data_IF_366069141903
#
_entry.id   IF_366069141903
#
_cell.length_a   1.000
_cell.length_b   1.000
_cell.length_c   1.000
_cell.angle_alpha   90.00
_cell.angle_beta   90.00
_cell.angle_gamma   90.00
#
_symmetry.space_group_name_H-M   'P 1'
#
loop_
_entity.id
_entity.type
_entity.pdbx_description
1 polymer ?
#
# COMPACT_ATOMS: atom_id res chain seq x y z
N UNK A 1 -3.24 115.37 66.10
CA UNK A 1 -1.74 115.41 65.13
C UNK A 1 -2.15 114.20 64.30
N UNK A 2 -2.64 114.27 63.06
CA UNK A 2 -2.91 113.07 62.19
C UNK A 2 -1.85 113.04 61.36
N UNK A 3 -1.44 111.62 61.65
CA UNK A 3 -0.06 110.90 60.95
C UNK A 3 -0.42 111.13 59.22
N UNK A 4 0.06 111.71 58.43
CA UNK A 4 -0.33 111.21 57.34
C UNK A 4 0.43 110.09 56.59
N UNK A 5 -0.40 109.16 55.80
CA UNK A 5 -0.56 107.89 55.43
C UNK A 5 0.75 108.00 54.69
N UNK A 6 1.88 106.86 55.13
CA UNK A 6 2.74 106.58 53.61
C UNK A 6 2.58 106.30 52.55
N UNK A 7 2.30 107.11 51.65
CA UNK A 7 2.06 107.02 50.38
C UNK A 7 3.66 105.72 49.88
N UNK A 8 3.02 104.42 49.38
CA UNK A 8 4.48 103.52 49.15
C UNK A 8 4.12 103.57 47.13
N UNK A 9 4.82 104.31 47.36
CA UNK A 9 5.93 104.31 46.16
C UNK A 9 6.37 102.60 45.35
N UNK A 10 5.34 102.86 44.55
CA UNK A 10 6.06 101.67 43.54
C UNK A 10 6.59 101.88 42.49
N UNK A 11 7.96 100.86 42.44
CA UNK A 11 8.42 100.98 40.97
C UNK A 11 7.83 99.92 39.79
N UNK A 12 7.32 99.91 39.01
CA UNK A 12 7.36 99.15 37.67
C UNK A 12 7.58 97.84 37.64
N UNK A 13 8.36 97.72 38.56
CA UNK A 13 9.29 96.13 38.45
C UNK A 13 8.52 95.54 39.72
N UNK A 14 8.56 96.25 40.72
CA UNK A 14 7.93 95.93 41.79
C UNK A 14 6.04 95.66 41.70
N UNK A 15 5.77 96.44 40.85
CA UNK A 15 4.05 96.37 40.65
C UNK A 15 3.90 94.64 39.56
N UNK A 16 4.97 94.67 38.88
CA UNK A 16 4.50 93.46 37.73
C UNK A 16 4.64 92.16 38.50
N UNK A 17 6.26 92.12 39.85
CA UNK A 17 6.26 91.08 40.08
C UNK A 17 5.64 90.61 41.56
N UNK A 18 4.59 91.73 42.37
CA UNK A 18 3.37 91.30 42.75
C UNK A 18 1.84 91.01 41.73
N UNK A 19 1.88 91.36 40.92
CA UNK A 19 0.92 91.31 40.24
C UNK A 19 1.07 89.57 39.71
N UNK A 20 2.18 89.38 39.29
CA UNK A 20 2.39 88.06 38.84
C UNK A 20 2.57 86.75 39.94
N UNK A 21 2.49 87.22 41.44
CA UNK A 21 2.60 86.70 42.58
C UNK A 21 1.20 86.41 42.82
N UNK A 22 0.29 87.25 42.12
CA UNK A 22 -1.22 87.23 43.10
C UNK A 22 -1.79 86.46 41.65
N UNK A 23 -1.39 86.17 40.40
CA UNK A 23 -2.02 85.48 39.20
C UNK A 23 -1.04 84.21 39.39
N UNK A 24 -0.17 83.88 39.80
CA UNK A 24 0.49 82.68 39.83
C UNK A 24 -0.24 81.77 41.46
N UNK A 25 -0.54 82.74 42.50
CA UNK A 25 -1.47 81.60 43.17
C UNK A 25 -2.94 81.39 43.16
N UNK A 26 -3.38 82.67 42.33
CA UNK A 26 -4.52 82.79 42.22
C UNK A 26 -5.06 81.71 41.49
N UNK A 27 -4.43 81.34 40.68
CA UNK A 27 -4.64 80.35 39.29
C UNK A 27 -4.01 79.30 38.78
N UNK A 28 -3.33 78.35 39.57
CA UNK A 28 -2.60 77.61 39.55
C UNK A 28 -2.25 76.41 38.72
N UNK A 29 -3.32 75.57 38.88
CA UNK A 29 -3.50 74.95 37.46
C UNK A 29 -5.01 75.15 36.56
N UNK A 30 -4.92 75.25 35.69
CA UNK A 30 -6.10 75.87 34.57
C UNK A 30 -5.91 74.36 33.31
N UNK A 31 -7.33 73.83 32.75
CA UNK A 31 -7.25 73.33 31.51
C UNK A 31 -8.08 74.27 30.86
N UNK A 32 -7.46 74.24 29.69
CA UNK A 32 -8.31 75.61 28.66
C UNK A 32 -8.64 74.50 27.16
N UNK A 33 -9.58 75.47 26.41
CA UNK A 33 -9.72 74.49 25.17
C UNK A 33 -10.05 76.18 24.08
N UNK A 34 -8.85 75.70 23.00
CA UNK A 34 -8.70 77.08 21.76
C UNK A 34 -8.12 76.50 21.12
N UNK A 35 -8.11 77.36 20.01
CA UNK A 35 -7.35 77.18 18.52
C UNK A 35 -6.02 77.66 18.55
N UNK A 36 -4.98 76.77 18.36
CA UNK A 36 -3.59 77.54 17.95
C UNK A 36 -3.19 78.50 16.39
N UNK A 37 -2.97 79.91 17.39
CA UNK A 37 -2.07 80.83 16.18
C UNK A 37 -1.37 81.13 16.14
N UNK A 38 -0.35 81.85 15.38
CA UNK A 38 0.87 82.27 15.55
C UNK A 38 1.84 81.02 15.94
N UNK A 39 2.01 80.42 16.08
CA UNK A 39 3.18 78.83 16.44
C UNK A 39 4.49 79.19 15.66
N UNK A 40 5.25 79.57 17.18
CA UNK A 40 6.59 79.53 16.36
C UNK A 40 7.50 78.73 17.69
N UNK A 41 8.41 78.29 16.49
CA UNK A 41 9.42 76.90 17.39
C UNK A 41 10.60 77.32 16.72
N UNK A 42 11.68 78.50 18.02
CA UNK A 42 12.94 78.68 17.25
C UNK A 42 13.50 77.97 18.26
N UNK A 43 15.35 77.97 17.08
CA UNK A 43 16.52 76.99 17.28
C UNK A 43 16.48 76.63 18.99
N UNK A 44 15.96 77.37 19.98
CA UNK A 44 16.10 77.10 21.53
C UNK A 44 15.21 76.41 21.78
N UNK A 45 14.73 75.44 21.12
CA UNK A 45 13.26 74.16 21.46
C UNK A 45 12.30 74.93 22.51
N UNK A 46 11.87 75.95 22.84
CA UNK A 46 10.47 76.90 23.31
C UNK A 46 9.68 76.94 22.49
N UNK A 47 8.31 76.76 22.31
CA UNK A 47 7.66 76.85 21.57
C UNK A 47 6.57 77.76 22.15
N UNK A 48 6.17 79.02 21.01
CA UNK A 48 5.55 80.36 21.68
C UNK A 48 4.42 80.04 20.74
N UNK A 49 3.30 80.51 20.81
CA UNK A 49 2.07 80.56 20.15
C UNK A 49 0.61 81.48 21.01
N UNK A 50 -0.46 81.85 20.30
CA UNK A 50 -1.43 82.26 20.65
C UNK A 50 -2.58 81.19 20.48
N UNK A 51 -3.05 80.80 22.10
CA UNK A 51 -4.07 80.15 22.32
C UNK A 51 -5.80 81.36 22.11
N UNK A 52 -6.51 81.31 21.16
CA UNK A 52 -7.48 82.06 21.35
C UNK A 52 -8.97 80.90 20.53
N UNK A 53 -9.92 81.59 21.34
CA UNK A 53 -11.57 81.13 21.35
C UNK A 53 -12.14 82.21 20.97
N UNK A 54 -13.55 82.16 20.82
CA UNK A 54 -14.59 83.24 19.87
C UNK A 54 -14.16 84.19 19.88
N UNK A 55 -13.93 84.77 21.59
CA UNK A 55 -13.66 86.06 22.24
C UNK A 55 -12.87 86.70 22.26
N UNK A 56 -11.68 85.74 22.46
CA UNK A 56 -10.07 86.30 23.58
C UNK A 56 -9.22 85.59 22.58
N UNK A 57 -7.97 85.93 23.13
CA UNK A 57 -6.96 85.66 22.86
C UNK A 57 -5.72 85.52 23.49
N UNK A 58 -4.99 84.36 24.06
CA UNK A 58 -3.56 84.58 25.20
C UNK A 58 -2.04 84.04 24.68
N UNK A 59 -1.52 84.77 24.75
CA UNK A 59 -0.12 84.24 24.65
C UNK A 59 0.55 82.92 25.21
N UNK A 60 0.43 81.94 24.97
CA UNK A 60 1.27 80.66 25.47
C UNK A 60 2.56 80.42 25.15
N UNK A 61 3.56 80.03 26.20
CA UNK A 61 4.28 79.83 25.85
C UNK A 61 4.92 77.91 26.21
N UNK A 62 5.46 77.07 25.83
CA UNK A 62 5.86 76.00 26.19
C UNK A 62 7.62 75.70 26.36
N UNK A 63 7.81 75.43 27.28
CA UNK A 63 9.32 75.15 27.68
C UNK A 63 9.83 73.76 26.80
N UNK A 64 11.09 73.65 26.90
CA UNK A 64 11.80 72.85 25.75
C UNK A 64 11.67 71.36 27.03
N UNK A 65 11.52 71.46 28.42
CA UNK A 65 11.47 70.10 29.34
C UNK A 65 10.16 69.50 29.33
N UNK A 66 8.94 70.31 28.82
CA UNK A 66 7.98 69.75 28.62
C UNK A 66 7.68 69.53 27.45
N UNK A 67 7.74 70.06 26.05
CA UNK A 67 7.39 70.15 24.71
C UNK A 67 8.08 68.56 24.43
N UNK A 68 9.62 67.94 24.98
CA UNK A 68 10.21 66.67 24.57
C UNK A 68 9.33 65.79 25.08
N UNK A 69 8.42 65.74 25.97
CA UNK A 69 6.94 64.08 26.10
C UNK A 69 5.98 64.77 25.45
N UNK A 70 6.09 65.19 24.61
CA UNK A 70 4.80 65.22 23.90
C UNK A 70 4.93 64.99 22.36
N UNK A 71 4.05 64.03 22.13
CA UNK A 71 3.67 62.84 20.68
C UNK A 71 3.02 63.63 19.73
N UNK A 72 2.60 65.06 20.02
CA UNK A 72 1.99 66.05 19.09
C UNK A 72 3.02 67.02 19.00
N UNK A 73 3.07 67.44 17.62
CA UNK A 73 3.03 69.02 17.46
C UNK A 73 2.49 69.62 16.80
N UNK A 74 1.89 70.64 17.23
CA UNK A 74 0.53 70.94 16.97
C UNK A 74 1.26 72.66 15.61
N UNK A 75 -0.10 72.60 15.24
CA UNK A 75 -0.24 73.18 13.73
C UNK A 75 -0.90 74.04 13.90
N UNK A 76 -1.14 75.59 13.24
CA UNK A 76 -1.85 77.04 13.73
C UNK A 76 -3.10 76.33 13.09
N UNK A 77 -4.14 76.59 13.26
CA UNK A 77 -5.58 76.24 13.19
C UNK A 77 -6.03 75.15 14.00
N UNK A 78 -5.08 74.26 14.93
CA UNK A 78 -5.58 72.78 15.58
C UNK A 78 -6.03 73.40 16.43
N UNK A 79 -7.64 72.73 17.30
CA UNK A 79 -8.11 73.05 18.16
C UNK A 79 -7.36 71.84 18.99
N UNK A 80 -6.87 72.72 20.35
CA UNK A 80 -6.38 71.94 21.72
C UNK A 80 -6.61 72.53 22.69
N UNK A 81 -6.94 70.90 23.87
CA UNK A 81 -6.79 71.21 25.18
C UNK A 81 -5.72 71.28 25.32
N UNK A 82 -4.98 72.41 26.63
CA UNK A 82 -3.80 72.68 27.07
C UNK A 82 -4.25 72.63 28.54
N UNK A 83 -3.16 71.86 29.58
CA UNK A 83 -2.94 72.07 30.82
C UNK A 83 -1.82 73.18 31.10
N UNK A 84 -2.22 74.30 32.02
CA UNK A 84 -1.39 75.28 31.60
C UNK A 84 -1.69 76.33 33.13
N UNK A 85 -0.40 77.16 33.75
CA UNK A 85 -0.54 77.99 34.72
C UNK A 85 -0.46 79.42 34.03
N UNK A 86 -0.81 80.29 34.78
CA UNK A 86 -1.26 82.45 34.19
C UNK A 86 0.07 82.53 34.83
N UNK A 87 0.92 83.32 34.26
CA UNK A 87 2.01 83.98 34.74
C UNK A 87 2.03 85.34 33.78
N UNK A 88 2.74 86.16 34.69
CA UNK A 88 3.47 87.45 33.99
C UNK A 88 4.76 87.45 33.04
N UNK A 89 4.75 88.20 32.12
CA UNK A 89 6.20 88.68 31.56
C UNK A 89 6.69 89.85 32.31
N UNK A 90 7.36 89.63 33.46
CA UNK A 90 8.21 90.63 34.41
C UNK A 90 8.65 92.00 33.68
N UNK A 91 9.19 91.74 32.41
CA UNK A 91 10.48 92.71 31.77
C UNK A 91 8.98 93.69 30.68
N UNK A 92 7.91 93.28 30.54
CA UNK A 92 6.78 93.63 29.47
C UNK A 92 5.21 93.75 30.36
N UNK A 93 4.80 93.08 31.12
CA UNK A 93 4.15 93.71 31.96
C UNK A 93 3.16 92.50 31.17
N UNK A 94 3.17 91.82 30.27
CA UNK A 94 2.11 90.93 29.16
C UNK A 94 1.97 89.48 29.87
N UNK A 95 0.53 89.11 30.10
CA UNK A 95 0.01 87.92 30.46
C UNK A 95 0.37 86.76 29.16
N UNK A 96 0.41 85.89 30.25
CA UNK A 96 0.75 84.69 29.26
C UNK A 96 0.52 83.03 29.97
N UNK A 97 0.17 82.50 29.19
CA UNK A 97 -0.05 80.89 29.98
C UNK A 97 1.34 79.70 30.07
N UNK A 98 1.86 79.29 30.72
CA UNK A 98 2.96 78.37 30.61
C UNK A 98 2.15 77.17 30.75
N UNK A 99 2.28 76.19 29.50
CA UNK A 99 1.70 75.02 28.91
C UNK A 99 2.40 74.12 29.56
N UNK A 100 2.02 73.36 30.29
CA UNK A 100 2.68 71.98 30.55
C UNK A 100 2.70 70.45 29.89
N UNK A 101 0.96 70.78 29.65
CA UNK A 101 0.99 69.27 28.68
C UNK A 101 -0.40 69.93 27.48
N UNK A 102 -0.31 69.59 26.48
CA UNK A 102 -1.31 70.02 25.50
C UNK A 102 -1.40 68.38 24.63
N UNK A 103 -2.96 68.44 24.55
CA UNK A 103 -3.58 67.46 23.85
C UNK A 103 -4.59 67.94 22.68
N UNK A 104 -4.57 67.54 21.42
CA UNK A 104 -5.58 67.56 20.60
C UNK A 104 -7.38 67.53 21.20
N UNK A 105 -8.15 68.56 21.29
CA UNK A 105 -9.15 68.65 21.54
C UNK A 105 -10.33 67.79 20.59
N UNK A 106 -10.65 66.64 20.53
CA UNK A 106 -11.43 65.76 19.77
C UNK A 106 -11.65 64.36 20.23
N UNK A 107 -10.62 64.08 20.17
CA UNK A 107 -10.07 62.59 20.60
C UNK A 107 -10.68 61.77 22.09
N UNK A 108 -10.52 62.72 23.45
CA UNK A 108 -11.28 62.32 24.24
C UNK A 108 -12.65 62.08 24.19
N UNK A 109 -13.61 62.95 23.81
CA UNK A 109 -14.83 62.72 23.50
C UNK A 109 -15.21 61.85 22.78
N UNK A 110 -14.97 61.50 21.66
CA UNK A 110 -14.81 60.42 20.49
C UNK A 110 -14.63 59.23 21.78
N UNK A 111 -13.58 59.41 22.54
CA UNK A 111 -13.21 57.47 23.08
C UNK A 111 -13.90 57.43 24.19
N UNK A 112 -14.82 58.36 25.15
CA UNK A 112 -15.79 58.35 25.99
C UNK A 112 -16.90 57.75 24.87
N UNK A 113 -17.54 58.53 23.65
CA UNK A 113 -18.74 58.25 22.73
C UNK A 113 -18.34 56.31 22.53
N UNK A 114 -17.61 56.15 21.90
CA UNK A 114 -16.79 54.76 21.73
C UNK A 114 -16.77 53.75 22.60
N UNK A 115 -16.34 54.04 23.85
CA UNK A 115 -16.53 53.12 25.39
C UNK A 115 -18.11 53.27 25.75
N UNK A 116 -18.59 53.95 25.35
CA UNK A 116 -19.90 54.09 26.28
C UNK A 116 -21.16 53.32 25.70
N UNK A 117 -21.49 53.33 23.90
CA UNK A 117 -21.31 52.75 22.54
C UNK A 117 -20.84 51.47 22.89
N UNK A 118 -19.57 51.03 22.98
CA UNK A 118 -19.19 48.81 23.10
C UNK A 118 -19.52 48.73 24.06
N UNK A 119 -19.85 49.56 25.52
CA UNK A 119 -20.50 48.67 26.62
C UNK A 119 -21.89 48.39 26.03
N UNK A 120 -22.97 49.41 25.70
CA UNK A 120 -24.14 49.01 25.65
C UNK A 120 -24.19 48.11 24.52
N UNK A 121 -23.86 48.14 23.52
CA UNK A 121 -24.03 46.94 22.62
C UNK A 121 -23.59 45.50 23.07
N UNK A 122 -22.64 45.51 23.27
CA UNK A 122 -22.23 44.76 24.44
C UNK A 122 -23.15 43.82 25.35
N UNK A 123 -23.77 44.64 26.52
CA UNK A 123 -24.57 44.02 27.17
C UNK A 123 -25.94 43.42 26.34
N UNK A 124 -26.52 44.17 25.16
CA UNK A 124 -27.24 43.60 24.21
C UNK A 124 -26.70 42.13 23.63
N UNK A 125 -25.65 41.86 23.64
CA UNK A 125 -25.24 40.59 23.42
C UNK A 125 -24.94 40.68 21.48
N UNK A 126 -24.67 41.89 20.96
CA UNK A 126 -24.20 41.89 19.31
C UNK A 126 -23.31 41.35 19.06
N UNK A 127 -22.00 41.26 20.62
CA UNK A 127 -20.59 40.71 19.99
C UNK A 127 -20.37 39.47 20.34
N UNK A 128 -21.52 38.48 20.92
CA UNK A 128 -21.71 37.16 20.90
C UNK A 128 -21.10 36.08 19.43
N UNK A 129 -20.21 35.56 20.23
CA UNK A 129 -19.84 34.79 19.14
C UNK A 129 -21.08 33.81 18.92
N UNK A 130 -21.88 33.28 19.35
CA UNK A 130 -22.85 32.75 19.22
C UNK A 130 -24.05 32.88 18.14
N UNK A 131 -24.20 34.24 18.06
CA UNK A 131 -25.08 35.22 16.66
C UNK A 131 -24.14 35.06 15.52
N UNK A 132 -22.82 34.41 15.66
CA UNK A 132 -21.22 35.47 14.45
C UNK A 132 -21.99 34.14 13.15
N UNK A 133 -21.99 34.50 11.95
CA UNK A 133 -22.00 33.36 10.84
C UNK A 133 -21.08 32.69 10.67
N UNK A 134 -20.64 31.73 10.38
CA UNK A 134 -19.34 30.85 10.00
C UNK A 134 -19.38 31.53 8.48
N UNK A 135 -18.24 31.55 7.41
CA UNK A 135 -18.26 31.87 6.27
C UNK A 135 -18.27 30.32 5.85
N UNK A 136 -19.04 30.89 4.48
CA UNK A 136 -19.55 29.45 3.30
C UNK A 136 -18.35 28.18 3.32
N UNK A 137 -18.10 27.33 3.20
CA UNK A 137 -16.97 26.79 2.20
C UNK A 137 -16.68 26.92 1.27
N UNK A 138 -17.76 27.26 0.18
CA UNK A 138 -17.62 27.78 -1.13
C UNK A 138 -18.09 29.22 -1.23
N UNK A 139 -16.94 30.17 -1.67
CA UNK A 139 -17.19 31.02 -2.22
C UNK A 139 -17.30 31.18 -3.09
N UNK A 140 -18.58 31.74 -3.81
CA UNK A 140 -18.22 32.03 -5.65
C UNK A 140 -18.12 33.48 -5.83
N UNK A 141 -18.84 34.29 -5.27
CA UNK A 141 -19.09 36.10 -5.67
C UNK A 141 -19.02 36.49 -4.29
N UNK A 142 -17.92 37.48 -3.62
CA UNK A 142 -18.07 38.72 -2.84
C UNK A 142 -18.51 39.37 -3.50
N UNK A 143 -19.14 40.41 -2.28
CA UNK A 143 -19.68 41.74 -2.46
C UNK A 143 -18.61 42.57 -2.14
N UNK A 144 -17.97 43.42 -2.28
CA UNK A 144 -17.15 44.44 -1.74
C UNK A 144 -17.93 46.00 -1.30
N UNK A 145 -18.31 46.45 0.13
CA UNK A 145 -18.97 47.41 0.30
C UNK A 145 -18.04 48.46 0.93
N UNK A 146 -16.92 49.35 -0.12
CA UNK A 146 -16.36 50.31 0.53
C UNK A 146 -15.94 51.27 -0.94
N UNK A 147 -15.17 52.47 -1.09
CA UNK A 147 -15.16 54.12 -2.16
C UNK A 147 -14.32 53.19 -3.21
N UNK A 148 -15.48 53.34 -4.45
CA UNK A 148 -15.05 52.99 -5.76
C UNK A 148 -13.45 53.73 -6.17
N UNK A 149 -12.82 54.39 -5.36
CA UNK A 149 -11.87 55.17 -5.89
C UNK A 149 -10.69 54.81 -4.53
N UNK A 150 -10.55 54.07 -3.74
CA UNK A 150 -10.33 54.29 -2.49
C UNK A 150 -8.75 53.24 -3.28
N UNK A 151 -7.71 53.03 -2.35
CA UNK A 151 -6.70 51.75 -2.08
C UNK A 151 -7.33 50.89 -1.68
N UNK A 152 -8.20 50.50 -0.89
CA UNK A 152 -8.76 49.38 -0.48
C UNK A 152 -9.47 48.45 -1.28
N UNK A 153 -9.82 48.82 -2.18
CA UNK A 153 -10.95 48.23 -3.13
C UNK A 153 -9.78 48.37 -4.25
N UNK A 154 -8.65 48.09 -4.67
CA UNK A 154 -7.23 47.67 -4.96
C UNK A 154 -6.68 46.88 -5.02
N UNK A 155 -6.12 46.92 -3.25
CA UNK A 155 -5.65 46.06 -2.30
C UNK A 155 -6.65 44.70 -2.54
N UNK A 156 -7.58 44.89 -2.31
CA UNK A 156 -8.81 43.68 -2.21
C UNK A 156 -8.48 42.63 -3.73
N UNK A 157 -8.71 43.94 -4.73
CA UNK A 157 -9.23 42.99 -6.37
C UNK A 157 -7.92 42.35 -7.01
N UNK A 158 -6.72 42.90 -6.07
CA UNK A 158 -5.13 42.52 -6.37
C UNK A 158 -4.98 41.09 -5.99
N UNK A 159 -5.49 41.15 -4.41
CA UNK A 159 -4.91 39.63 -3.53
C UNK A 159 -6.40 39.06 -4.20
N UNK A 160 -7.28 38.77 -4.58
CA UNK A 160 -8.50 38.22 -5.17
C UNK A 160 -7.78 37.65 -6.18
N UNK A 161 -7.53 38.75 -7.65
CA UNK A 161 -7.27 38.49 -8.36
C UNK A 161 -5.43 37.25 -8.74
N UNK A 162 -4.74 37.35 -7.60
CA UNK A 162 -3.65 36.26 -7.33
C UNK A 162 -4.00 34.66 -6.39
N UNK A 163 -4.64 35.20 -5.64
CA UNK A 163 -5.19 33.97 -5.55
C UNK A 163 -6.35 33.32 -5.62
N UNK A 164 -7.38 33.96 -5.99
CA UNK A 164 -8.89 33.30 -6.27
C UNK A 164 -9.04 33.75 -7.64
N UNK A 165 -8.51 34.08 -9.00
CA UNK A 165 -8.97 34.57 -9.92
C UNK A 165 -10.39 34.58 -10.53
N UNK A 166 -11.08 32.89 -9.98
CA UNK A 166 -12.13 32.24 -9.96
C UNK A 166 -13.16 32.97 -9.39
N UNK A 167 -13.24 33.73 -8.87
CA UNK A 167 -14.10 34.49 -7.71
C UNK A 167 -14.71 35.74 -8.44
N UNK A 168 -16.18 35.85 -8.42
CA UNK A 168 -16.93 36.84 -8.98
C UNK A 168 -16.49 37.97 -7.99
N UNK A 169 -16.30 39.46 -8.33
CA UNK A 169 -16.53 40.58 -7.29
C UNK A 169 -17.59 41.25 -7.39
N UNK A 170 -18.85 41.83 -6.90
CA UNK A 170 -19.49 42.85 -7.10
C UNK A 170 -19.13 44.11 -6.20
N UNK A 171 -19.21 45.11 -6.73
CA UNK A 171 -18.85 46.44 -5.57
C UNK A 171 -19.96 47.19 -5.54
N UNK A 172 -19.92 46.94 -4.31
CA UNK A 172 -21.26 48.09 -3.63
C UNK A 172 -20.82 48.88 -3.43
N UNK A 173 -20.44 50.72 -4.17
CA UNK A 173 -20.10 51.75 -3.98
C UNK A 173 -20.92 52.81 -3.25
N UNK A 174 -19.94 52.24 -1.95
CA UNK A 174 -20.16 53.74 -0.72
C UNK A 174 -19.27 54.38 -0.09
N UNK A 175 -19.91 55.92 0.43
CA UNK A 175 -18.90 56.99 1.45
C UNK A 175 -18.47 55.95 2.29
N UNK A 176 -17.30 56.05 3.11
CA UNK A 176 -16.16 55.26 3.68
C UNK A 176 -15.87 56.09 5.08
N UNK A 177 -15.92 57.61 4.71
CA UNK A 177 -15.43 58.76 5.76
C UNK A 177 -16.93 59.97 5.65
N UNK A 178 -16.55 60.45 6.72
CA UNK A 178 -17.91 61.81 7.12
C UNK A 178 -19.05 61.01 7.64
N UNK A 179 -19.20 62.19 8.02
CA UNK A 179 -21.07 62.02 8.91
C UNK A 179 -21.87 61.25 8.30
N UNK A 180 -22.11 61.27 7.13
CA UNK A 180 -23.08 61.11 6.11
C UNK A 180 -22.85 59.44 5.76
N UNK A 181 -21.94 58.84 6.01
CA UNK A 181 -21.03 58.13 4.93
C UNK A 181 -21.88 56.49 5.58
N UNK A 182 -22.14 56.48 7.25
CA UNK A 182 -22.39 55.50 7.97
C UNK A 182 -24.36 54.90 7.15
N UNK A 183 -25.09 56.00 7.01
CA UNK A 183 -26.37 55.85 6.22
C UNK A 183 -25.87 55.07 4.70
N UNK A 184 -25.00 55.15 4.02
CA UNK A 184 -24.82 55.15 2.65
C UNK A 184 -24.30 53.67 2.89
N UNK A 185 -23.58 53.02 3.91
CA UNK A 185 -22.72 51.73 4.16
C UNK A 185 -23.87 50.85 4.06
N UNK A 186 -25.10 51.28 5.10
CA UNK A 186 -26.30 50.85 5.98
C UNK A 186 -27.21 50.47 4.55
N UNK A 187 -27.69 51.12 3.54
CA UNK A 187 -28.23 51.34 2.24
C UNK A 187 -27.46 50.17 1.37
N UNK A 188 -26.45 50.35 1.01
CA UNK A 188 -25.60 49.21 0.60
C UNK A 188 -25.52 47.66 1.01
N UNK A 189 -25.43 47.61 2.54
CA UNK A 189 -25.70 46.14 3.17
C UNK A 189 -27.22 46.05 2.84
N UNK A 190 -28.37 46.83 2.75
CA UNK A 190 -29.70 46.10 2.68
C UNK A 190 -29.87 45.65 0.89
N UNK A 191 -28.97 46.51 0.05
CA UNK A 191 -28.97 46.60 -1.39
C UNK A 191 -28.54 45.00 -1.58
N UNK A 192 -27.03 44.31 -1.02
CA UNK A 192 -26.56 43.22 -1.07
C UNK A 192 -27.57 42.30 -0.31
N UNK A 193 -27.99 42.43 0.57
CA UNK A 193 -28.90 41.15 1.08
C UNK A 193 -30.45 41.19 0.23
N UNK A 194 -30.40 42.33 -0.24
CA UNK A 194 -32.05 42.04 -1.09
C UNK A 194 -31.99 41.18 -2.21
N UNK A 195 -30.57 42.20 -3.14
CA UNK A 195 -30.34 40.68 -3.80
C UNK A 195 -30.22 39.50 -3.89
N UNK A 196 -29.30 39.38 -2.97
CA UNK A 196 -28.60 38.02 -2.47
C UNK A 196 -28.09 37.52 -3.45
N UNK A 197 -27.17 38.12 -4.52
CA UNK A 197 -26.45 38.02 -5.32
C UNK A 197 -24.44 37.34 -5.26
N UNK A 198 -24.40 37.61 -3.33
CA UNK A 198 -22.69 37.23 -3.24
C UNK A 198 -23.29 36.22 -2.41
N UNK A 199 -22.30 35.55 -2.07
CA UNK A 199 -21.74 34.63 -0.76
C UNK A 199 -21.57 35.50 0.62
N UNK A 200 -20.89 36.30 0.72
CA UNK A 200 -20.44 37.16 1.58
C UNK A 200 -19.70 38.48 0.99
N UNK A 201 -20.19 39.33 2.63
CA UNK A 201 -19.53 40.91 2.02
C UNK A 201 -18.56 40.95 2.67
N UNK A 202 -17.18 42.03 2.33
CA UNK A 202 -16.53 42.52 2.69
C UNK A 202 -16.55 44.28 2.52
N UNK A 203 -16.79 44.19 4.02
CA UNK A 203 -16.90 45.87 4.39
C UNK A 203 -15.78 46.58 4.72
N UNK A 204 -15.45 47.48 3.91
CA UNK A 204 -13.29 47.71 3.85
C UNK A 204 -13.28 48.81 3.79
N UNK A 205 -12.30 49.61 4.58
CA UNK A 205 -11.60 50.92 4.05
C UNK A 205 -9.91 50.74 4.55
N UNK A 206 -9.80 51.70 3.53
CA UNK A 206 -8.10 51.50 4.17
C UNK A 206 -8.17 52.41 4.92
N UNK A 207 -6.57 53.28 5.36
CA UNK A 207 -6.44 53.48 6.61
C UNK A 207 -6.75 55.15 6.11
N UNK A 208 -6.89 55.55 7.83
CA UNK A 208 -7.60 56.91 7.82
C UNK A 208 -7.12 57.26 9.52
N UNK A 209 -7.26 58.73 9.89
CA UNK A 209 -7.29 58.93 11.25
C UNK A 209 -8.71 58.45 12.36
N UNK A 210 -8.96 58.68 13.57
CA UNK A 210 -9.52 58.41 14.12
C UNK A 210 -11.11 58.78 14.01
N UNK A 211 -11.25 59.95 13.44
CA UNK A 211 -12.37 60.74 12.91
C UNK A 211 -12.97 60.17 11.98
N UNK A 212 -12.22 59.69 10.71
CA UNK A 212 -12.08 59.41 9.39
C UNK A 212 -13.10 58.02 9.65
N UNK A 213 -12.77 57.50 10.83
CA UNK A 213 -13.17 55.85 10.79
C UNK A 213 -14.48 55.97 11.90
N UNK A 214 -14.25 57.13 11.95
CA UNK A 214 -15.77 57.35 13.24
C UNK A 214 -17.66 56.94 13.00
N UNK A 215 -17.61 56.61 11.29
CA UNK A 215 -18.67 56.09 10.54
C UNK A 215 -18.98 54.76 10.79
N UNK A 216 -17.80 53.78 11.36
CA UNK A 216 -18.08 52.79 11.39
C UNK A 216 -18.60 52.39 12.65
N UNK A 217 -18.45 53.44 13.23
CA UNK A 217 -18.67 53.35 15.22
C UNK A 217 -20.17 53.59 15.66
N UNK A 218 -21.05 54.06 14.64
CA UNK A 218 -22.35 54.05 14.56
C UNK A 218 -23.29 53.17 14.77
N UNK A 219 -24.12 53.14 16.04
CA UNK A 219 -25.70 52.47 16.51
C UNK A 219 -25.83 52.11 14.74
N UNK A 220 -26.52 52.23 14.03
CA UNK A 220 -27.36 51.94 13.16
C UNK A 220 -26.56 50.94 12.50
N UNK A 221 -25.31 51.21 12.35
CA UNK A 221 -24.48 50.64 11.27
C UNK A 221 -23.99 49.20 11.59
N UNK A 222 -24.04 49.43 13.09
CA UNK A 222 -23.74 48.25 14.26
C UNK A 222 -25.10 47.15 14.18
N UNK A 223 -26.07 47.57 14.17
CA UNK A 223 -27.31 47.16 13.64
C UNK A 223 -27.34 46.38 12.32
N UNK A 224 -27.40 47.36 12.01
CA UNK A 224 -27.56 46.40 10.57
C UNK A 224 -26.55 45.64 9.56
N UNK A 225 -25.36 45.64 10.36
CA UNK A 225 -24.20 44.76 10.24
C UNK A 225 -24.48 43.20 10.79
N UNK A 226 -25.69 43.05 12.35
CA UNK A 226 -25.80 42.11 12.64
C UNK A 226 -27.16 41.61 12.18
N UNK A 227 -28.06 42.18 11.92
CA UNK A 227 -29.48 41.94 11.10
C UNK A 227 -28.83 41.32 9.64
N UNK A 228 -27.89 41.49 9.33
CA UNK A 228 -27.45 41.34 7.73
C UNK A 228 -28.14 39.79 7.10
N UNK A 229 -28.11 38.92 6.37
CA UNK A 229 -28.82 37.76 6.09
C UNK A 229 -27.34 37.10 5.97
N UNK A 230 -26.46 38.04 4.57
CA UNK A 230 -25.13 37.55 4.10
C UNK A 230 -23.73 37.44 5.67
N UNK A 231 -23.07 36.77 5.77
CA UNK A 231 -22.10 36.80 6.23
C UNK A 231 -20.74 38.18 6.21
N UNK A 232 -20.50 38.76 7.00
CA UNK A 232 -19.94 39.93 7.12
C UNK A 232 -18.73 40.05 7.06
N UNK A 233 -17.83 40.58 6.75
CA UNK A 233 -16.20 39.82 7.39
C UNK A 233 -15.92 41.66 7.22
N UNK A 234 -15.75 42.26 8.57
CA UNK A 234 -14.84 43.58 8.62
C UNK A 234 -13.29 44.00 8.15
N UNK A 235 -12.98 44.64 7.11
CA UNK A 235 -11.78 44.89 6.90
C UNK A 235 -11.44 46.62 7.52
N UNK A 236 -11.48 47.25 7.96
CA UNK A 236 -11.95 48.70 8.56
C UNK A 236 -10.46 48.93 9.54
N UNK A 237 -10.78 48.23 10.70
CA UNK A 237 -9.92 48.73 11.78
C UNK A 237 -8.44 48.30 11.67
N UNK A 238 -7.37 48.87 12.33
CA UNK A 238 -5.71 48.22 12.10
C UNK A 238 -6.00 47.46 13.47
N UNK A 239 -4.75 46.47 13.76
CA UNK A 239 -4.52 46.27 14.88
C UNK A 239 -4.86 46.73 16.52
N UNK A 240 -4.59 47.99 15.84
CA UNK A 240 -4.38 49.04 17.41
C UNK A 240 -5.89 49.77 17.42
N UNK A 241 -6.49 50.18 16.20
CA UNK A 241 -8.14 51.06 16.25
C UNK A 241 -8.86 50.03 15.85
N UNK A 242 -9.82 49.20 17.03
CA UNK A 242 -10.71 48.57 16.55
C UNK A 242 -11.93 49.12 16.64
N UNK A 243 -13.15 48.98 15.58
CA UNK A 243 -14.33 50.14 15.45
C UNK A 243 -15.27 48.77 15.81
N UNK A 244 -16.67 49.96 16.01
CA UNK A 244 -17.97 48.70 16.38
C UNK A 244 -18.03 47.86 15.68
N UNK A 245 -17.85 48.35 14.26
CA UNK A 245 -18.47 47.11 13.30
C UNK A 245 -17.40 46.06 13.19
N UNK A 246 -16.14 46.27 13.49
CA UNK A 246 -15.31 44.92 13.69
C UNK A 246 -15.54 43.93 14.65
N UNK A 247 -16.49 44.30 15.85
CA UNK A 247 -17.10 43.56 16.78
C UNK A 247 -17.84 42.93 16.75
N UNK A 248 -19.06 43.46 15.43
CA UNK A 248 -20.25 42.95 15.77
C UNK A 248 -20.10 42.20 14.13
N UNK A 249 -19.25 42.20 13.32
CA UNK A 249 -19.14 41.48 11.95
C UNK A 249 -18.91 40.18 12.55
N UNK A 250 -19.00 39.41 11.42
CA UNK A 250 -18.87 37.90 11.81
C UNK A 250 -17.31 37.26 11.65
N UNK A 251 -16.76 37.85 10.82
CA UNK A 251 -15.32 37.83 11.02
C UNK A 251 -14.76 39.10 10.89
N UNK A 252 -13.73 39.34 11.82
CA UNK A 252 -12.50 40.48 11.66
C UNK A 252 -11.63 39.93 10.37
N UNK A 253 -11.21 40.81 9.95
CA UNK A 253 -9.80 41.32 9.11
C UNK A 253 -8.93 42.40 9.59
N UNK A 254 -7.69 42.32 9.84
CA UNK A 254 -6.86 43.70 9.81
C UNK A 254 -6.92 44.50 9.15
N UNK A 255 -7.12 44.08 7.68
CA UNK A 255 -6.26 44.96 6.39
C UNK A 255 -7.19 44.11 5.42
N UNK A 256 -8.18 45.12 4.64
CA UNK A 256 -8.57 44.84 3.39
C UNK A 256 -8.33 43.52 2.18
N UNK A 257 -6.96 43.82 2.42
CA UNK A 257 -6.03 42.80 2.08
C UNK A 257 -6.35 41.12 2.90
N UNK A 258 -6.01 41.49 3.89
CA UNK A 258 -5.94 40.32 4.58
C UNK A 258 -7.76 39.93 4.80
N UNK A 259 -8.84 40.42 4.68
CA UNK A 259 -10.02 39.96 4.97
C UNK A 259 -10.19 39.47 2.87
N UNK A 260 -9.54 39.84 2.09
CA UNK A 260 -9.66 38.99 0.25
C UNK A 260 -8.99 37.94 0.70
N UNK A 261 -7.34 37.32 1.53
CA UNK A 261 -7.04 36.40 1.63
C UNK A 261 -7.97 35.59 2.44
N UNK A 262 -8.82 35.92 3.72
CA UNK A 262 -9.61 35.04 4.50
C UNK A 262 -10.75 34.65 3.50
N UNK A 263 -11.82 34.99 2.51
CA UNK A 263 -12.51 34.54 1.86
C UNK A 263 -12.13 34.42 0.35
N UNK A 264 -10.51 33.85 0.12
CA UNK A 264 -10.02 33.49 -1.07
C UNK A 264 -9.97 31.75 -0.57
N UNK A 265 -10.55 30.99 -1.98
CA UNK A 265 -10.12 29.34 -1.60
C UNK A 265 -8.66 29.41 -1.95
N UNK A 266 -7.96 28.31 -1.70
CA UNK A 266 -6.39 28.02 -1.57
C UNK A 266 -6.63 27.27 -3.21
N UNK A 267 -6.69 28.16 -4.10
CA UNK A 267 -6.43 27.25 -5.50
C UNK A 267 -5.62 26.52 -5.46
N UNK A 268 -4.66 26.26 -5.14
CA UNK A 268 -3.50 25.10 -5.00
C UNK A 268 -4.26 23.87 -4.30
N UNK A 269 -5.09 23.89 -3.33
CA UNK A 269 -5.65 23.06 -2.86
C UNK A 269 -6.85 22.24 -4.06
N UNK A 270 -7.53 23.16 -4.58
CA UNK A 270 -8.84 22.93 -5.71
C UNK A 270 -7.89 21.93 -6.60
N UNK A 271 -6.82 22.64 -6.75
CA UNK A 271 -6.39 21.94 -8.29
C UNK A 271 -5.81 20.44 -7.81
N UNK A 272 -4.75 20.50 -6.35
CA UNK A 272 -4.35 19.26 -5.57
C UNK A 272 -5.89 18.20 -5.91
N UNK A 273 -6.90 18.77 -5.44
CA UNK A 273 -8.09 17.99 -5.01
C UNK A 273 -8.27 17.19 -6.70
N UNK A 274 -8.67 18.13 -7.83
CA UNK A 274 -8.89 17.62 -8.83
C UNK A 274 -7.66 16.56 -9.87
N UNK A 275 -6.90 16.93 -9.11
CA UNK A 275 -5.40 15.53 -9.87
C UNK A 275 -5.67 14.12 -8.55
N UNK A 276 -6.26 14.16 -7.54
CA UNK A 276 -6.54 13.40 -7.08
C UNK A 276 -7.67 12.72 -7.14
N UNK A 277 -8.34 13.44 -7.95
CA UNK A 277 -9.87 12.75 -7.88
C UNK A 277 -9.26 12.20 -9.52
N UNK A 278 -8.87 12.47 -10.27
CA UNK A 278 -8.16 11.91 -11.52
C UNK A 278 -7.52 11.18 -11.30
N UNK A 279 -6.61 10.60 -10.92
CA UNK A 279 -6.00 10.12 -9.88
C UNK A 279 -6.82 8.76 -9.55
N UNK A 280 -7.71 8.86 -8.81
CA UNK A 280 -8.76 8.10 -8.20
C UNK A 280 -9.68 7.26 -9.29
N UNK A 281 -10.15 8.00 -10.21
CA UNK A 281 -10.85 7.64 -11.65
C UNK A 281 -10.07 6.70 -12.18
N UNK A 282 -8.73 6.76 -12.59
CA UNK A 282 -7.97 6.25 -13.52
C UNK A 282 -7.66 5.11 -12.81
N UNK A 283 -7.43 4.79 -11.04
CA UNK A 283 -7.21 3.74 -10.86
C UNK A 283 -8.30 3.11 -10.64
N UNK A 284 -9.52 3.61 -10.36
CA UNK A 284 -10.86 2.44 -10.69
C UNK A 284 -10.60 1.96 -11.76
N UNK A 285 -10.85 2.62 -12.89
CA UNK A 285 -10.84 2.24 -14.35
C UNK A 285 -10.00 0.72 -14.62
N UNK A 286 -8.61 1.01 -14.00
CA UNK A 286 -7.67 0.25 -14.11
C UNK A 286 -7.88 -1.14 -13.43
N UNK A 287 -8.78 -0.96 -12.49
CA UNK A 287 -9.35 -2.27 -11.80
C UNK A 287 -10.65 -2.63 -12.34
N UNK A 288 -11.58 -2.01 -12.74
CA UNK A 288 -12.43 -2.61 -13.61
C UNK A 288 -12.10 -2.97 -14.99
N UNK A 289 -11.32 -3.05 -15.64
CA UNK A 289 -10.71 -3.65 -16.36
C UNK A 289 -9.58 -4.69 -16.58
N UNK A 290 -9.46 -4.80 -15.40
CA UNK A 290 -8.14 -5.68 -15.06
C UNK A 290 -9.23 -6.85 -14.68
N UNK A 291 -10.54 -7.03 -13.65
CA UNK A 291 -11.38 -7.81 -13.49
C UNK A 291 -12.21 -8.48 -14.33
N UNK A 292 -12.81 -7.35 -15.57
CA UNK A 292 -13.06 -7.59 -16.74
C UNK A 292 -12.42 -8.89 -17.65
N UNK A 293 -11.04 -8.61 -17.95
CA UNK A 293 -10.20 -9.49 -18.45
C UNK A 293 -9.85 -10.58 -17.91
N UNK A 294 -10.06 -10.30 -16.58
CA UNK A 294 -9.77 -11.61 -15.66
C UNK A 294 -11.25 -12.54 -15.93
N UNK A 295 -12.23 -12.46 -15.68
CA UNK A 295 -13.35 -12.60 -15.99
C UNK A 295 -13.50 -13.68 -17.58
N UNK A 296 -13.61 -12.52 -18.76
CA UNK A 296 -12.74 -13.11 -19.55
C UNK A 296 -12.46 -13.87 -20.19
N UNK A 297 -11.25 -14.31 -19.55
CA UNK A 297 -9.88 -15.19 -19.70
C UNK A 297 -10.43 -16.72 -19.02
N UNK A 298 -11.25 -15.96 -17.73
CA UNK A 298 -11.87 -17.43 -17.21
C UNK A 298 -12.96 -18.42 -18.18
N UNK A 299 -13.79 -17.18 -18.40
CA UNK A 299 -14.67 -17.82 -19.63
C UNK A 299 -14.46 -18.40 -20.65
N UNK A 300 -13.43 -18.02 -20.90
CA UNK A 300 -12.51 -18.48 -22.37
C UNK A 300 -12.21 -20.25 -21.70
N UNK A 301 -11.57 -20.22 -20.49
CA UNK A 301 -10.56 -21.31 -20.41
C UNK A 301 -11.93 -22.59 -20.27
N UNK A 302 -13.50 -21.71 -19.59
CA UNK A 302 -14.25 -22.67 -19.45
C UNK A 302 -15.05 -22.89 -20.93
N UNK A 303 -15.17 -22.73 -21.94
CA UNK A 303 -14.81 -22.43 -23.08
C UNK A 303 -14.29 -23.48 -23.74
N UNK A 304 -13.19 -23.71 -23.30
CA UNK A 304 -12.12 -24.55 -23.87
C UNK A 304 -12.34 -26.15 -23.57
N UNK A 305 -12.28 -26.27 -21.98
CA UNK A 305 -12.93 -27.51 -21.30
C UNK A 305 -13.82 -27.79 -21.54
N UNK A 306 -14.87 -27.18 -21.96
CA UNK A 306 -16.40 -27.65 -22.28
C UNK A 306 -16.21 -27.84 -23.67
N UNK A 307 -15.64 -27.31 -24.62
CA UNK A 307 -15.52 -27.50 -26.13
C UNK A 307 -15.56 -29.03 -26.38
N UNK A 308 -16.90 -28.87 -26.93
CA UNK A 308 -17.71 -30.02 -27.58
C UNK A 308 -16.29 -30.83 -28.23
N UNK A 309 -15.50 -30.82 -29.19
CA UNK A 309 -14.36 -30.99 -30.08
C UNK A 309 -13.61 -31.90 -28.99
N UNK A 310 -13.19 -31.13 -28.28
CA UNK A 310 -12.07 -31.80 -27.17
C UNK A 310 -12.96 -33.01 -26.04
N UNK A 311 -13.90 -32.96 -25.67
CA UNK A 311 -14.93 -33.94 -25.31
C UNK A 311 -15.05 -35.38 -26.58
N UNK A 312 -15.43 -34.81 -27.75
CA UNK A 312 -14.94 -35.55 -28.67
C UNK A 312 -13.74 -36.57 -29.03
N UNK A 313 -12.36 -35.79 -29.40
CA UNK A 313 -11.40 -36.55 -29.44
C UNK A 313 -11.17 -37.28 -28.52
N UNK A 314 -11.24 -36.92 -26.89
CA UNK A 314 -11.02 -37.71 -26.02
C UNK A 314 -11.52 -38.91 -26.15
N UNK A 315 -13.23 -39.18 -26.32
CA UNK A 315 -13.73 -40.23 -26.55
C UNK A 315 -13.38 -41.12 -27.31
N UNK A 316 -13.08 -40.37 -28.67
CA UNK A 316 -12.70 -41.00 -29.88
C UNK A 316 -10.93 -41.69 -29.60
N UNK A 317 -10.04 -41.01 -28.95
CA UNK A 317 -8.74 -41.98 -28.04
C UNK A 317 -9.31 -42.84 -27.08
N UNK A 318 -10.46 -43.16 -26.40
CA UNK A 318 -10.40 -44.06 -25.48
C UNK A 318 -10.97 -45.17 -26.28
N UNK A 319 -11.91 -45.39 -27.18
CA UNK A 319 -12.20 -46.27 -28.02
C UNK A 319 -11.38 -47.11 -28.66
N UNK A 320 -10.46 -45.93 -29.62
CA UNK A 320 -9.16 -46.58 -30.25
C UNK A 320 -8.28 -47.50 -29.14
N UNK A 321 -8.18 -46.97 -27.90
CA UNK A 321 -7.37 -47.74 -26.80
C UNK A 321 -8.39 -48.91 -26.25
N UNK A 322 -9.21 -48.87 -26.58
CA UNK A 322 -10.28 -49.94 -25.95
C UNK A 322 -10.46 -50.93 -27.07
N UNK A 323 -10.68 -50.72 -28.29
CA UNK A 323 -10.26 -51.29 -29.70
C UNK A 323 -8.90 -52.01 -29.76
N UNK A 324 -7.93 -51.81 -29.20
CA UNK A 324 -6.24 -52.31 -29.15
C UNK A 324 -6.90 -53.05 -28.45
N UNK A 325 -7.20 -53.32 -26.93
CA UNK A 325 -7.15 -53.58 -25.99
C UNK A 325 -7.83 -54.87 -26.19
N UNK A 326 -9.17 -54.84 -26.82
CA UNK A 326 -9.95 -55.86 -27.12
C UNK A 326 -9.80 -56.61 -27.84
N UNK A 327 -8.74 -56.37 -29.18
CA UNK A 327 -8.54 -57.29 -30.42
C UNK A 327 -7.25 -57.80 -29.68
N UNK A 328 -6.22 -57.73 -28.53
CA UNK A 328 -5.17 -57.66 -27.98
C UNK A 328 -5.38 -59.15 -27.09
N UNK A 329 -6.60 -58.84 -26.31
CA UNK A 329 -7.12 -60.03 -25.35
C UNK A 329 -7.69 -61.29 -26.05
N UNK A 330 -8.60 -60.95 -27.10
CA UNK A 330 -8.85 -61.97 -27.85
C UNK A 330 -7.88 -62.54 -28.53
N UNK A 331 -6.57 -61.82 -29.34
CA UNK A 331 -5.77 -62.80 -30.03
C UNK A 331 -5.10 -64.02 -28.39
N UNK A 332 -5.25 -63.23 -27.57
CA UNK A 332 -4.41 -63.87 -26.20
C UNK A 332 -4.90 -65.05 -26.15
N UNK A 333 -6.26 -65.13 -26.14
CA UNK A 333 -7.29 -66.15 -25.53
C UNK A 333 -7.17 -66.83 -26.62
N UNK A 334 -7.60 -66.53 -28.13
CA UNK A 334 -7.48 -67.51 -29.04
C UNK A 334 -6.12 -68.95 -29.36
N UNK A 335 -4.86 -68.06 -28.66
CA UNK A 335 -3.27 -68.70 -28.59
C UNK A 335 -3.29 -69.21 -27.78
N UNK A 336 -3.95 -69.04 -26.06
CA UNK A 336 -4.02 -69.79 -24.98
C UNK A 336 -4.86 -71.00 -25.75
N UNK A 337 -5.89 -70.52 -26.12
CA UNK A 337 -6.63 -72.40 -26.47
C UNK A 337 -6.40 -73.43 -27.37
N UNK A 338 -5.52 -72.18 -28.30
CA UNK A 338 -4.86 -73.09 -29.53
C UNK A 338 -3.48 -73.65 -29.05
N UNK A 339 -3.09 -73.93 -28.15
CA UNK A 339 -1.92 -73.93 -26.80
C UNK A 339 -2.42 -74.79 -26.32
N UNK A 340 -3.63 -75.23 -25.62
CA UNK A 340 -4.29 -75.80 -24.97
C UNK A 340 -4.91 -77.32 -25.80
N UNK A 341 -5.15 -77.17 -27.19
CA UNK A 341 -5.41 -78.18 -27.88
C UNK A 341 -3.64 -78.84 -29.00
N UNK A 342 -2.70 -78.24 -28.79
CA UNK A 342 -2.00 -78.53 -29.41
C UNK A 342 -0.95 -79.12 -28.60
N UNK A 343 -1.08 -79.12 -27.03
CA UNK A 343 -0.60 -79.90 -25.86
C UNK A 343 -1.45 -81.07 -25.65
N UNK A 344 -2.99 -80.96 -25.62
CA UNK A 344 -3.79 -82.46 -25.50
C UNK A 344 -3.49 -83.42 -26.47
N UNK A 345 -3.68 -82.80 -27.96
CA UNK A 345 -3.63 -83.61 -28.95
C UNK A 345 -2.47 -84.74 -28.93
N UNK A 346 -1.48 -84.16 -28.71
CA UNK A 346 0.13 -85.70 -28.64
C UNK A 346 0.00 -86.10 -27.36
N UNK A 347 -0.66 -85.82 -26.38
CA UNK A 347 -1.09 -86.12 -25.37
C UNK A 347 -2.27 -87.46 -25.18
N UNK A 348 -3.32 -87.11 -26.13
CA UNK A 348 -4.20 -88.24 -26.39
C UNK A 348 -3.46 -89.56 -27.03
N UNK A 349 -2.79 -88.72 -28.81
CA UNK A 349 -1.96 -89.49 -29.48
C UNK A 349 -1.10 -91.01 -28.55
N UNK A 350 -0.40 -90.27 -27.73
CA UNK A 350 0.68 -91.12 -26.67
C UNK A 350 0.23 -91.88 -25.68
N UNK A 351 -1.43 -91.74 -25.76
CA UNK A 351 -2.16 -93.07 -25.02
C UNK A 351 -3.18 -93.70 -25.61
N UNK A 352 -2.56 -93.80 -27.10
CA UNK A 352 -3.58 -94.93 -27.54
C UNK A 352 -2.97 -95.64 -27.53
N UNK A 353 -3.88 -96.96 -27.54
CA UNK A 353 -4.02 -98.16 -27.53
C UNK A 353 -2.34 -98.89 -28.64
N UNK A 354 -2.96 -98.37 -30.07
CA UNK A 354 -2.63 -99.03 -30.98
C UNK A 354 -0.90 -98.61 -30.71
N UNK A 355 -0.20 -97.72 -30.44
CA UNK A 355 1.01 -97.51 -29.96
C UNK A 355 1.76 -98.76 -28.49
N UNK A 356 1.00 -98.65 -28.00
CA UNK A 356 1.49 -99.29 -26.68
C UNK A 356 1.12 -100.82 -27.52
N UNK A 357 0.45 -101.16 -28.54
CA UNK A 357 -0.17 -102.71 -28.20
C UNK A 357 0.85 -102.95 -29.54
N UNK A 358 2.05 -102.04 -30.36
CA UNK A 358 2.86 -102.35 -30.96
C UNK A 358 4.16 -102.17 -31.05
N UNK A 359 4.12 -101.39 -29.26
CA UNK A 359 5.82 -101.89 -28.63
C UNK A 359 5.80 -103.13 -28.03
N UNK A 360 4.51 -103.50 -26.95
CA UNK A 360 4.43 -104.76 -26.85
C UNK A 360 4.72 -105.62 -27.97
N UNK A 361 4.19 -105.51 -28.71
CA UNK A 361 4.27 -106.83 -29.84
C UNK A 361 5.82 -106.86 -30.23
N UNK A 362 6.46 -105.76 -30.43
CA UNK A 362 7.94 -105.74 -30.94
C UNK A 362 8.66 -106.43 -29.57
N UNK A 363 8.44 -106.13 -28.85
CA UNK A 363 9.28 -106.60 -27.27
C UNK A 363 8.65 -107.82 -27.19
N UNK A 364 7.81 -108.76 -27.37
CA UNK A 364 7.93 -109.83 -27.58
C UNK A 364 8.63 -110.61 -28.40
N UNK A 365 8.64 -110.00 -29.58
CA UNK A 365 8.94 -110.59 -30.88
C UNK A 365 10.72 -110.98 -30.56
N UNK A 366 11.20 -109.64 -29.92
CA UNK A 366 12.55 -110.05 -29.52
C UNK A 366 12.59 -110.84 -28.06
N UNK A 367 11.70 -110.87 -27.36
CA UNK A 367 11.84 -112.20 -25.92
C UNK A 367 11.99 -113.36 -26.27
N UNK A 368 10.76 -113.76 -27.78
CA UNK A 368 11.03 -114.84 -28.12
C UNK A 368 12.53 -115.08 -29.06
N UNK A 369 13.14 -113.86 -29.95
CA UNK A 369 13.92 -114.54 -30.57
C UNK A 369 14.80 -114.92 -29.41
N UNK A 370 15.50 -114.02 -28.61
CA UNK A 370 16.35 -114.46 -27.41
C UNK A 370 15.95 -115.71 -26.99
N UNK A 371 15.05 -116.05 -25.92
CA UNK A 371 14.55 -116.82 -26.12
C UNK A 371 14.77 -118.61 -26.34
N UNK A 372 14.68 -118.57 -28.40
CA UNK A 372 15.04 -119.70 -29.05
C UNK A 372 16.45 -119.73 -28.96
N UNK A 373 16.62 -118.38 -29.37
CA UNK A 373 18.53 -118.74 -29.52
C UNK A 373 19.55 -119.06 -28.00
N UNK A 374 18.96 -118.67 -26.77
CA UNK A 374 19.29 -119.01 -25.75
C UNK A 374 19.60 -120.59 -25.46
N UNK A 375 18.11 -121.33 -26.03
CA UNK A 375 17.46 -122.70 -25.93
C UNK A 375 18.78 -123.39 -26.83
N UNK A 376 18.74 -122.65 -28.37
CA UNK A 376 19.95 -123.20 -29.41
C UNK A 376 21.22 -123.90 -28.54
N UNK A 377 21.87 -122.40 -28.23
CA UNK A 377 23.01 -122.41 -27.62
C UNK A 377 23.39 -123.70 -26.18
N UNK A 378 22.04 -123.30 -25.46
CA UNK A 378 22.30 -124.34 -24.61
C UNK A 378 22.57 -126.08 -24.84
N UNK A 379 21.21 -126.66 -25.91
CA UNK A 379 20.99 -127.24 -26.61
C UNK A 379 22.99 -128.01 -26.92
N UNK A 380 23.43 -127.11 -27.76
CA UNK A 380 24.46 -127.26 -28.51
C UNK A 380 25.62 -127.48 -27.45
N UNK A 381 25.99 -126.42 -26.31
CA UNK A 381 26.88 -126.87 -25.38
C UNK A 381 26.83 -128.08 -24.81
N UNK A 382 25.27 -128.63 -24.50
CA UNK A 382 25.04 -129.95 -24.19
C UNK A 382 25.57 -130.72 -24.66
N UNK A 383 25.53 -130.94 -26.14
CA UNK A 383 25.68 -131.86 -27.45
C UNK A 383 27.16 -132.08 -27.03
N UNK A 384 27.75 -130.87 -27.04
CA UNK A 384 29.20 -130.56 -26.99
C UNK A 384 30.29 -131.26 -25.95
N UNK A 385 29.54 -131.04 -24.52
CA UNK A 385 29.54 -131.79 -23.53
C UNK A 385 29.62 -133.41 -23.83
N UNK A 386 28.79 -133.99 -24.11
CA UNK A 386 28.76 -135.60 -24.61
C UNK A 386 29.74 -135.74 -24.77
N UNK A 387 29.76 -135.38 -26.31
CA UNK A 387 30.83 -135.08 -27.50
C UNK A 387 31.90 -135.52 -26.90
N UNK A 388 32.51 -135.00 -25.99
CA UNK A 388 33.50 -134.50 -25.43
C UNK A 388 34.08 -135.75 -24.74
N UNK A 389 32.91 -136.47 -23.30
CA UNK A 389 32.88 -136.93 -22.21
C UNK A 389 32.97 -138.41 -23.61
N UNK A 390 32.24 -138.76 -24.35
CA UNK A 390 32.34 -139.90 -25.00
C UNK A 390 33.71 -139.98 -25.82
N UNK A 391 34.70 -138.93 -26.67
CA UNK A 391 35.52 -139.09 -26.71
C UNK A 391 36.69 -139.73 -25.79
N UNK A 392 36.50 -139.45 -24.68
CA UNK A 392 37.54 -139.56 -23.45
C UNK A 392 37.13 -140.96 -22.90
N UNK A 393 36.23 -141.48 -22.97
CA UNK A 393 36.27 -142.43 -22.75
C UNK A 393 36.40 -143.56 -23.36
N UNK A 394 36.84 -143.51 -24.96
CA UNK A 394 37.05 -143.83 -26.08
C UNK A 394 38.37 -144.25 -25.89
N UNK A 395 39.18 -143.21 -25.32
CA UNK A 395 40.84 -142.69 -25.71
C UNK A 395 42.03 -143.73 -24.39
N UNK A 396 40.35 -144.52 -23.69
CA UNK A 396 41.40 -145.34 -22.55
C UNK A 396 41.39 -146.57 -22.76
N UNK A 397 40.52 -146.93 -23.77
CA UNK A 397 39.83 -148.50 -23.97
C UNK A 397 40.90 -149.24 -24.61
N UNK A 398 41.42 -150.29 -23.97
CA UNK A 398 42.36 -151.20 -24.07
C UNK A 398 42.55 -151.63 -25.43
N UNK A 399 41.17 -151.86 -26.25
CA UNK A 399 41.22 -152.56 -27.15
C UNK A 399 41.93 -151.45 -28.71
N UNK A 400 41.66 -150.33 -28.34
CA UNK A 400 42.57 -149.39 -29.10
C UNK A 400 44.29 -149.33 -29.47
N UNK A 401 44.52 -150.16 -28.04
CA UNK A 401 46.05 -150.58 -27.80
C UNK A 401 46.53 -151.56 -29.37
N UNK A 402 45.42 -152.89 -29.29
CA UNK A 402 45.41 -153.99 -29.96
C UNK A 402 44.97 -153.40 -31.05
N UNK A 403 44.42 -152.45 -31.57
CA UNK A 403 44.16 -152.28 -33.33
C UNK A 403 44.86 -151.60 -33.93
N UNK A 404 46.15 -150.87 -32.98
CA UNK A 404 47.28 -150.34 -34.11
C UNK A 404 48.14 -151.35 -33.95
N UNK A 405 47.84 -152.28 -34.70
CA UNK A 405 49.15 -153.59 -35.43
C UNK A 405 49.83 -154.10 -33.59
N UNK A 406 49.67 -153.76 -32.37
CA UNK A 406 50.59 -154.42 -31.37
C UNK A 406 50.30 -155.98 -30.85
N UNK A 407 51.61 -156.70 -31.12
CA UNK A 407 50.84 -157.61 -30.12
C UNK A 407 51.11 -157.94 -28.61
N UNK A 408 50.51 -158.92 -28.09
CA UNK A 408 50.56 -158.95 -26.73
C UNK A 408 51.19 -160.78 -27.15
N UNK A 409 53.04 -161.02 -27.03
CA UNK A 409 52.86 -162.40 -26.24
C UNK A 409 52.69 -162.64 -24.76
N UNK A 410 52.62 -163.85 -24.79
CA UNK A 410 52.20 -164.55 -23.50
C UNK A 410 52.77 -166.02 -23.23
N UNK A 411 52.97 -166.49 -22.22
CA UNK A 411 53.81 -167.78 -22.10
C UNK A 411 52.28 -168.77 -21.92
N UNK A 412 52.54 -170.14 -21.51
CA UNK A 412 51.27 -171.10 -21.43
C UNK A 412 50.43 -170.91 -20.03
N UNK A 413 50.92 -170.67 -19.52
CA UNK A 413 50.70 -169.79 -18.04
C UNK A 413 50.23 -168.66 -17.96
N UNK A 414 49.71 -167.51 -19.63
CA UNK A 414 48.61 -166.38 -19.37
C UNK A 414 49.97 -165.30 -18.86
N UNK A 415 51.47 -165.54 -18.64
CA UNK A 415 52.05 -164.11 -18.25
C UNK A 415 52.72 -163.97 -19.09
N UNK A 416 52.81 -162.43 -19.49
CA UNK A 416 53.49 -161.73 -20.64
C UNK A 416 55.34 -161.70 -20.97
N UNK A 417 55.23 -161.90 -21.71
CA UNK A 417 56.80 -162.43 -22.64
C UNK A 417 57.22 -160.87 -22.47
N UNK A 418 58.31 -160.62 -21.62
CA UNK A 418 59.17 -159.34 -22.01
C UNK A 418 60.40 -159.11 -22.65
N UNK A 419 61.31 -160.40 -22.35
CA UNK A 419 62.54 -160.55 -23.04
C UNK A 419 62.77 -162.11 -23.43
N UNK A 420 64.19 -161.70 -23.68
CA UNK A 420 64.33 -163.10 -25.17
C UNK A 420 64.79 -164.16 -24.08
N UNK A 421 65.03 -164.04 -22.70
CA UNK A 421 65.73 -164.87 -21.34
C UNK A 421 64.80 -165.27 -21.21
N UNK A 422 63.55 -165.02 -21.29
CA UNK A 422 62.26 -165.81 -20.41
C UNK A 422 61.67 -166.66 -21.30
N UNK A 423 62.31 -167.44 -22.11
CA UNK A 423 61.90 -168.50 -22.87
C UNK A 423 62.72 -169.62 -23.24
N UNK A 424 62.64 -170.66 -22.84
CA UNK A 424 63.36 -171.63 -23.10
C UNK A 424 63.13 -172.94 -24.25
N UNK A 425 63.87 -173.60 -25.08
CA UNK A 425 63.94 -174.25 -26.20
C UNK A 425 62.72 -175.11 -25.65
N UNK A 426 61.80 -175.52 -26.58
CA UNK A 426 60.07 -176.16 -26.17
C UNK A 426 59.37 -175.78 -25.55
N UNK A 427 59.41 -174.33 -25.37
CA UNK A 427 58.11 -174.14 -24.45
C UNK A 427 57.04 -172.94 -25.74
N UNK A 428 55.99 -173.09 -24.94
CA UNK A 428 54.75 -172.89 -25.69
C UNK A 428 54.42 -171.23 -25.14
N UNK A 429 54.62 -170.15 -26.29
CA UNK A 429 54.23 -168.93 -26.70
C UNK A 429 52.88 -168.64 -26.97
N UNK A 430 51.87 -168.05 -26.92
CA UNK A 430 51.01 -167.55 -27.45
C UNK A 430 50.21 -166.13 -27.15
N UNK A 431 50.84 -165.49 -29.03
CA UNK A 431 50.59 -164.47 -29.02
C UNK A 431 48.99 -163.96 -29.40
N UNK A 432 48.64 -162.66 -28.92
CA UNK A 432 47.11 -162.47 -29.21
C UNK A 432 47.25 -161.04 -29.80
N UNK A 433 46.80 -161.53 -30.76
CA UNK A 433 46.54 -160.23 -31.87
C UNK A 433 44.95 -159.70 -32.02
N UNK A 434 44.65 -158.86 -32.42
CA UNK A 434 43.26 -157.96 -32.37
C UNK A 434 42.07 -159.13 -32.86
N UNK A 435 42.34 -159.73 -33.60
CA UNK A 435 41.76 -160.87 -34.16
C UNK A 435 41.85 -162.22 -34.27
N UNK A 436 42.79 -162.90 -33.40
CA UNK A 436 43.02 -164.04 -32.84
C UNK A 436 43.83 -164.22 -31.86
N UNK A 437 44.44 -165.54 -31.42
CA UNK A 437 45.32 -165.85 -31.02
C UNK A 437 46.62 -166.88 -31.58
N UNK A 438 47.68 -166.68 -31.35
CA UNK A 438 49.11 -167.72 -32.16
C UNK A 438 49.86 -168.17 -31.32
N UNK A 439 49.50 -169.56 -31.12
CA UNK A 439 50.63 -170.40 -30.42
C UNK A 439 51.78 -170.82 -31.21
N UNK A 440 52.48 -170.85 -30.31
CA UNK A 440 54.04 -171.09 -30.99
C UNK A 440 55.02 -172.00 -29.98
N UNK A 441 55.86 -172.78 -30.32
CA UNK A 441 56.91 -173.38 -29.70
C UNK A 441 57.98 -173.03 -29.93
N UNK A 442 59.25 -173.00 -29.08
CA UNK A 442 60.06 -171.94 -29.53
C UNK A 442 61.23 -173.76 -29.75
N UNK A 443 61.74 -173.28 -31.09
CA UNK A 443 62.64 -174.01 -31.41
C UNK A 443 64.50 -173.76 -31.01
N UNK A 444 65.54 -174.67 -31.70
CA UNK A 444 66.85 -174.44 -31.16
C UNK A 444 67.69 -173.18 -31.94
#
# INVERSE_FOLDING_TARGET
MFSKPSQTIYTVSRLNREIRALLEQGFASLVLTGEISNFIAPASGHWYFSLKDDKAQIKAAMWRGNNRNQSYRPINGAQVTVKARVSLYEPRGDYQLIVEHMEPAGEGQLKQEFDALKMRLAAEGLFSSAYKKPLPQNINRIGVITSPTGAAIKDILTVLKRRAPQLEVVIYPAMVQGKEAHGHLIKQIELANLRNEVDVIILGRGGGSLEDLWCFNHEHLARAIYQSALPIVSAVGHEIDTTISDYVADVRAATPSAAAELVSPNTQELHNRVNQLIGRLANAFKHDIADRRALATQLQHRLNLCHPRNQLNQKSQRLDELSIALQQAMRQRLYQQERVLANLTPRLMRQSPDKKLANANHQLAQLHARLNQAMQQQLQHANNTLALQASRLDSVSPLNVLARGYSITKTAQNKVVKSVEDVKVGDVLITELVDGQVISKVEA
#
